data_IF_925809930236
#
_entry.id   IF_925809930236
#
_cell.length_a   1.000
_cell.length_b   1.000
_cell.length_c   1.000
_cell.angle_alpha   90.00
_cell.angle_beta   90.00
_cell.angle_gamma   90.00
#
_symmetry.space_group_name_H-M   'P 1'
#
loop_
_entity.id
_entity.type
_entity.pdbx_description
1 polymer ?
#
# COMPACT_ATOMS: atom_id res chain seq x y z
N UNK A 1 5.38 2.36 26.27
CA UNK A 1 5.85 1.74 25.16
C UNK A 1 5.97 0.40 25.18
N UNK A 2 6.05 -0.55 24.07
CA UNK A 2 5.87 -1.76 24.44
C UNK A 2 7.15 -2.35 23.20
N UNK A 3 7.32 -3.63 24.05
CA UNK A 3 8.39 -4.68 23.00
C UNK A 3 7.75 -5.41 22.38
N UNK A 4 7.74 -5.86 21.23
CA UNK A 4 6.93 -7.24 20.41
C UNK A 4 8.20 -7.85 20.12
N UNK A 5 8.25 -9.41 20.03
CA UNK A 5 8.78 -10.38 19.62
C UNK A 5 8.12 -10.77 18.28
N UNK A 6 9.16 -10.69 17.18
CA UNK A 6 8.85 -10.75 15.82
C UNK A 6 8.72 -12.25 15.66
N UNK A 7 8.58 -13.42 16.41
CA UNK A 7 8.14 -14.77 15.82
C UNK A 7 6.61 -15.26 16.74
N UNK A 8 6.48 -14.07 17.44
CA UNK A 8 5.25 -13.93 18.85
C UNK A 8 4.06 -14.58 17.85
N UNK A 9 3.31 -15.84 18.95
CA UNK A 9 1.71 -15.69 18.16
C UNK A 9 0.45 -15.00 18.88
N UNK A 10 1.09 -14.45 20.41
CA UNK A 10 0.42 -13.49 20.99
C UNK A 10 1.39 -12.49 22.01
N UNK A 11 0.63 -11.49 22.59
CA UNK A 11 1.99 -10.54 23.36
C UNK A 11 0.76 -9.48 24.00
N UNK A 12 0.87 -9.34 25.36
CA UNK A 12 0.81 -8.17 26.22
C UNK A 12 0.45 -7.12 25.69
N UNK A 13 -0.64 -6.44 26.05
CA UNK A 13 -0.85 -5.16 25.12
C UNK A 13 -1.33 -5.36 24.09
N UNK A 14 -1.40 -6.31 23.28
CA UNK A 14 -2.05 -6.26 21.45
C UNK A 14 -3.17 -7.04 21.53
N UNK A 15 -4.11 -6.32 20.53
CA UNK A 15 -5.12 -7.33 19.80
C UNK A 15 -4.14 -8.11 18.68
N UNK A 16 -4.53 -9.19 18.62
CA UNK A 16 -3.64 -10.05 17.53
C UNK A 16 -5.13 -10.86 16.94
N UNK A 17 -5.03 -10.37 15.70
CA UNK A 17 -6.19 -11.40 14.10
C UNK A 17 -5.01 -12.22 13.31
N UNK A 18 -5.76 -13.27 13.51
CA UNK A 18 -4.81 -14.41 12.66
C UNK A 18 -5.82 -14.96 12.07
N UNK A 19 -7.02 -13.90 11.83
CA UNK A 19 -7.94 -14.87 10.44
C UNK A 19 -7.15 -15.12 8.99
N UNK A 20 -6.49 -14.65 9.11
CA UNK A 20 -5.93 -15.13 7.58
C UNK A 20 -4.28 -15.23 8.28
N UNK A 21 -3.92 -16.57 8.30
CA UNK A 21 -2.36 -17.01 7.99
C UNK A 21 -1.60 -16.61 7.26
N UNK A 22 -1.50 -16.02 6.58
CA UNK A 22 -0.33 -15.01 5.71
C UNK A 22 -0.55 -13.79 6.03
N UNK A 23 -1.28 -13.34 6.76
CA UNK A 23 -1.23 -11.87 7.63
C UNK A 23 -1.67 -11.98 9.12
N UNK A 24 -0.95 -12.32 9.45
CA UNK A 24 -1.13 -12.10 11.02
C UNK A 24 -0.97 -10.93 11.51
N UNK A 25 -1.90 -9.97 12.00
CA UNK A 25 -2.06 -8.75 12.55
C UNK A 25 -1.52 -8.27 14.19
N UNK A 26 -0.68 -7.84 13.88
CA UNK A 26 -0.54 -7.31 16.01
C UNK A 26 -0.92 -5.84 16.12
N UNK A 27 -2.09 -5.62 16.80
CA UNK A 27 -2.78 -4.18 17.01
C UNK A 27 -2.52 -3.80 18.45
N UNK A 28 -1.04 -2.93 18.64
CA UNK A 28 -1.14 -2.36 20.13
C UNK A 28 -2.77 -1.71 20.56
N UNK A 29 -2.65 -2.31 21.52
CA UNK A 29 -3.74 -1.62 23.03
C UNK A 29 -4.03 -0.04 22.79
N UNK A 30 -4.88 0.84 23.52
CA UNK A 30 -5.09 2.28 22.98
C UNK A 30 -3.88 2.81 24.01
N UNK A 31 -3.38 3.66 23.84
CA UNK A 31 -2.03 3.98 24.55
C UNK A 31 -0.98 3.88 24.59
N UNK A 32 -0.89 2.84 23.74
CA UNK A 32 0.46 2.06 23.45
C UNK A 32 0.96 1.87 22.18
N UNK A 33 2.20 1.76 22.08
CA UNK A 33 3.15 2.36 21.05
C UNK A 33 4.10 0.91 21.12
N UNK A 34 4.65 0.39 19.87
CA UNK A 34 6.00 -0.24 19.96
C UNK A 34 6.72 0.23 19.67
N UNK A 35 8.32 0.08 20.70
CA UNK A 35 9.05 0.92 20.49
C UNK A 35 10.52 -0.40 20.06
N UNK A 36 10.41 -1.08 20.70
CA UNK A 36 11.11 -2.32 20.46
C UNK A 36 10.74 -3.81 19.62
N UNK A 37 11.54 -4.03 18.70
CA UNK A 37 11.26 -5.29 18.41
C UNK A 37 12.51 -6.17 18.71
N UNK A 38 11.95 -7.54 18.98
CA UNK A 38 13.18 -8.83 19.31
C UNK A 38 12.97 -9.62 18.68
N UNK A 39 14.12 -10.42 18.33
CA UNK A 39 14.49 -12.15 18.03
C UNK A 39 15.30 -12.53 19.55
N UNK A 40 13.76 -13.45 20.23
CA UNK A 40 14.74 -13.93 21.33
C UNK A 40 15.14 -12.80 22.41
N UNK A 41 16.02 -13.03 22.54
CA UNK A 41 17.19 -11.99 23.31
C UNK A 41 17.55 -10.69 22.69
N UNK A 42 17.84 -11.38 21.19
CA UNK A 42 18.03 -9.76 20.88
C UNK A 42 17.34 -8.89 20.43
N UNK A 43 17.78 -7.66 20.50
CA UNK A 43 17.29 -6.38 19.76
C UNK A 43 17.26 -6.00 18.24
N UNK A 44 16.46 -6.23 17.81
CA UNK A 44 16.48 -6.60 16.39
C UNK A 44 16.08 -4.83 15.56
N UNK A 45 15.69 -4.17 15.89
CA UNK A 45 15.05 -2.80 15.89
C UNK A 45 14.90 -1.77 17.06
N UNK A 46 14.86 -1.03 17.43
CA UNK A 46 14.62 0.86 18.06
C UNK A 46 13.94 1.64 17.38
N UNK A 47 12.53 1.76 17.74
CA UNK A 47 11.88 3.10 17.08
C UNK A 47 12.12 4.12 17.25
N UNK A 48 12.32 5.19 16.28
CA UNK A 48 12.82 6.93 17.13
C UNK A 48 11.24 6.86 17.47
N UNK A 49 11.10 7.16 18.41
CA UNK A 49 9.73 7.35 18.99
C UNK A 49 9.52 9.13 19.68
N UNK A 50 10.44 9.77 19.10
CA UNK A 50 10.59 11.20 18.60
C UNK A 50 9.63 11.83 17.55
N UNK A 51 9.87 10.70 16.18
CA UNK A 51 9.13 10.74 15.36
C UNK A 51 7.77 10.05 14.90
N UNK A 52 8.02 8.62 15.18
CA UNK A 52 6.30 7.85 14.69
C UNK A 52 5.97 6.94 15.62
N UNK A 53 4.97 6.83 15.89
CA UNK A 53 4.18 6.51 17.13
C UNK A 53 3.70 4.79 16.72
N UNK A 54 4.11 4.10 16.33
CA UNK A 54 3.36 2.47 15.31
C UNK A 54 2.31 1.96 16.37
N UNK A 55 1.69 1.88 15.90
CA UNK A 55 0.38 0.95 17.10
C UNK A 55 0.40 -0.70 16.03
N UNK A 56 0.28 -0.76 14.59
CA UNK A 56 0.29 -2.09 14.02
C UNK A 56 1.64 -2.37 13.26
N UNK A 57 1.71 -4.05 13.63
CA UNK A 57 2.87 -5.02 13.08
C UNK A 57 2.42 -5.79 12.55
N UNK A 58 2.55 -6.84 11.24
CA UNK A 58 2.07 -7.81 10.53
C UNK A 58 3.35 -8.35 10.37
N UNK A 59 2.75 -9.95 10.56
CA UNK A 59 3.73 -10.94 9.98
C UNK A 59 2.91 -11.58 9.10
N UNK A 60 4.06 -11.57 7.76
CA UNK A 60 3.47 -11.74 6.72
C UNK A 60 4.01 -13.33 6.59
N UNK A 61 3.07 -14.01 5.21
CA UNK A 61 3.82 -15.38 5.00
C UNK A 61 3.38 -15.33 3.46
N UNK A 62 4.61 -15.32 2.58
CA UNK A 62 4.42 -15.74 0.79
C UNK A 62 5.23 -16.88 0.46
N UNK A 63 4.32 -17.74 0.36
CA UNK A 63 4.90 -19.44 0.26
C UNK A 63 5.84 -19.48 1.47
N UNK A 64 7.25 -19.82 1.76
CA UNK A 64 7.51 -20.56 2.51
C UNK A 64 8.51 -19.23 3.08
N UNK A 65 8.38 -18.28 2.46
CA UNK A 65 9.27 -16.89 3.48
C UNK A 65 8.19 -16.04 4.13
N UNK A 66 9.06 -15.60 5.59
CA UNK A 66 8.26 -14.99 6.48
C UNK A 66 8.91 -14.16 6.30
N UNK A 67 7.92 -12.59 6.09
CA UNK A 67 8.19 -11.57 6.53
C UNK A 67 7.44 -10.44 8.00
N UNK A 68 8.49 -9.55 8.38
CA UNK A 68 7.64 -8.78 10.02
C UNK A 68 7.70 -7.49 9.09
N UNK A 69 6.01 -6.54 9.14
CA UNK A 69 6.66 -5.25 9.05
C UNK A 69 5.87 -4.62 9.61
N UNK A 70 6.40 -3.63 10.17
CA UNK A 70 6.27 -2.44 10.87
C UNK A 70 5.63 -1.26 10.45
N UNK A 71 4.21 -1.27 10.67
CA UNK A 71 3.83 0.31 10.26
C UNK A 71 4.43 1.13 10.88
N UNK A 72 5.78 1.94 10.82
CA UNK A 72 6.12 3.07 11.33
C UNK A 72 4.91 4.18 11.44
N UNK A 73 4.31 4.86 10.43
CA UNK A 73 3.08 5.25 10.29
C UNK A 73 2.52 4.56 9.85
N UNK A 74 1.06 4.76 9.05
CA UNK A 74 0.16 4.04 8.23
C UNK A 74 0.91 4.37 6.57
N UNK A 75 1.31 5.26 6.48
CA UNK A 75 1.89 5.01 5.01
C UNK A 75 3.23 4.61 4.82
N UNK A 76 4.17 4.41 6.14
CA UNK A 76 5.69 4.17 5.82
C UNK A 76 5.47 2.60 6.49
N UNK A 77 5.72 1.79 6.15
CA UNK A 77 6.06 0.16 6.47
C UNK A 77 7.70 0.38 6.29
N UNK A 78 8.08 -0.11 7.64
CA UNK A 78 9.38 -0.64 7.82
C UNK A 78 9.54 -2.01 8.00
N UNK A 79 10.27 -3.23 6.76
CA UNK A 79 10.06 -4.47 6.79
C UNK A 79 11.44 -5.47 6.84
N UNK A 80 10.99 -6.22 7.82
CA UNK A 80 11.76 -7.78 7.96
C UNK A 80 11.91 -8.80 7.07
N UNK A 81 12.92 -9.24 6.87
CA UNK A 81 12.50 -10.99 6.11
C UNK A 81 13.35 -11.83 6.98
N UNK A 82 12.57 -13.07 7.65
CA UNK A 82 13.34 -14.24 8.45
C UNK A 82 14.62 -14.83 7.47
N UNK A 83 15.66 -14.88 7.80
CA UNK A 83 16.52 -16.02 7.30
C UNK A 83 16.65 -17.16 8.30
N UNK A 84 16.34 -17.01 9.15
CA UNK A 84 16.05 -18.20 10.35
C UNK A 84 15.69 -18.00 11.42
N UNK A 85 14.83 -18.73 12.54
CA UNK A 85 14.28 -18.42 13.65
C UNK A 85 14.83 -17.31 14.80
N UNK A 86 16.33 -17.77 14.53
CA UNK A 86 17.04 -16.48 15.37
C UNK A 86 17.67 -15.07 14.87
N UNK A 87 17.36 -15.13 13.30
CA UNK A 87 17.65 -13.90 12.61
C UNK A 87 17.07 -13.24 11.57
N UNK A 88 16.66 -12.43 11.57
CA UNK A 88 16.05 -11.48 10.58
C UNK A 88 16.35 -10.37 10.20
N UNK A 89 16.74 -9.78 8.89
CA UNK A 89 17.35 -8.88 8.43
C UNK A 89 16.66 -7.60 7.66
N UNK A 90 16.28 -6.37 7.85
CA UNK A 90 16.01 -5.24 7.86
C UNK A 90 15.98 -5.94 5.77
N UNK A 91 14.79 -5.72 5.04
CA UNK A 91 14.04 -5.78 3.65
C UNK A 91 13.92 -4.63 3.56
N UNK A 92 14.14 -3.99 2.16
CA UNK A 92 13.77 -2.98 1.20
C UNK A 92 11.76 -3.28 1.02
N UNK A 93 11.18 -2.50 1.23
CA UNK A 93 9.87 -2.45 1.22
C UNK A 93 9.25 -2.78 -0.68
N UNK A 94 10.33 -1.69 -0.98
CA UNK A 94 9.97 -1.72 -3.14
C UNK A 94 10.68 -3.39 -3.40
N UNK A 95 11.81 -3.38 -3.01
CA UNK A 95 12.35 -4.75 -3.43
C UNK A 95 11.16 -5.74 -3.03
N UNK A 96 10.56 -6.07 -1.74
CA UNK A 96 9.31 -6.97 -1.33
C UNK A 96 8.50 -6.98 -2.35
N UNK A 97 7.78 -5.91 -2.75
CA UNK A 97 6.42 -5.69 -4.06
C UNK A 97 7.17 -6.15 -5.39
N UNK A 98 8.38 -5.54 -5.33
CA UNK A 98 8.96 -7.01 -7.09
C UNK A 98 9.05 -7.95 -7.10
N UNK A 99 9.70 -8.45 -6.00
CA UNK A 99 10.05 -9.89 -5.88
C UNK A 99 9.05 -10.85 -4.96
N UNK A 100 8.40 -10.57 -4.23
CA UNK A 100 7.28 -11.23 -3.78
C UNK A 100 6.25 -11.06 -4.20
N UNK A 101 5.56 -9.56 -4.16
CA UNK A 101 4.00 -9.38 -4.41
C UNK A 101 3.55 -9.48 -5.62
N UNK A 102 4.60 -8.83 -6.76
CA UNK A 102 4.69 -8.82 -8.36
C UNK A 102 5.46 -9.80 -8.58
N UNK A 103 5.62 -11.03 -8.08
CA UNK A 103 6.67 -12.18 -8.65
C UNK A 103 6.26 -12.60 -9.80
N UNK A 104 4.75 -12.94 -9.85
CA UNK A 104 4.31 -13.64 -10.83
C UNK A 104 3.86 -12.61 -12.27
N UNK A 105 3.97 -11.21 -11.71
CA UNK A 105 3.50 -10.24 -12.88
C UNK A 105 5.04 -10.02 -13.70
N UNK A 106 4.99 -11.05 -14.72
CA UNK A 106 6.30 -10.69 -15.68
C UNK A 106 6.42 -10.10 -16.27
N UNK A 107 5.30 -8.79 -16.55
CA UNK A 107 4.74 -7.61 -17.49
C UNK A 107 5.15 -6.37 -16.75
N UNK A 108 6.16 -5.53 -17.49
CA UNK A 108 6.02 -4.54 -17.46
C UNK A 108 5.03 -3.17 -18.07
N UNK A 109 3.99 -2.34 -18.00
CA UNK A 109 3.55 -2.08 -19.33
C UNK A 109 3.12 -0.35 -18.51
N UNK A 110 2.59 0.39 -19.73
CA UNK A 110 1.86 1.60 -19.70
C UNK A 110 0.54 1.41 -19.70
N UNK A 111 -0.44 1.83 -18.82
CA UNK A 111 -1.70 1.66 -18.10
C UNK A 111 -2.66 2.79 -18.63
N UNK A 112 -3.22 2.33 -19.71
CA UNK A 112 -4.44 3.60 -19.85
C UNK A 112 -5.69 3.63 -19.43
N UNK A 113 -5.44 4.38 -18.49
CA UNK A 113 -7.05 4.43 -17.51
C UNK A 113 -8.00 4.66 -17.99
N UNK A 114 -8.25 5.59 -19.69
CA UNK A 114 -9.28 5.87 -20.40
C UNK A 114 -10.03 4.58 -20.84
N UNK A 115 -9.32 3.31 -20.81
CA UNK A 115 -9.79 2.01 -21.01
C UNK A 115 -10.28 1.47 -19.91
N UNK A 116 -10.98 2.15 -18.90
CA UNK A 116 -11.71 1.54 -17.81
C UNK A 116 -12.87 1.25 -17.75
N UNK A 117 -13.34 0.93 -18.82
CA UNK A 117 -14.65 0.29 -19.43
C UNK A 117 -14.46 -1.52 -19.84
N UNK A 118 -12.98 -1.53 -20.24
CA UNK A 118 -12.23 -3.04 -20.42
C UNK A 118 -12.42 -3.64 -19.46
N UNK A 119 -13.07 -4.97 -19.53
CA UNK A 119 -13.44 -5.61 -18.05
C UNK A 119 -12.06 -6.35 -18.51
N UNK A 120 -11.29 -6.70 -19.45
CA UNK A 120 -9.39 -7.49 -19.25
C UNK A 120 -8.74 -6.18 -18.55
N UNK A 121 -9.18 -5.22 -18.12
CA UNK A 121 -7.92 -4.27 -17.42
C UNK A 121 -8.79 -4.00 -16.43
N UNK A 122 -9.62 -3.65 -16.08
CA UNK A 122 -10.38 -3.25 -15.08
C UNK A 122 -11.70 -4.15 -14.52
N UNK A 123 -11.61 -3.86 -12.94
CA UNK A 123 -13.00 -4.15 -12.51
C UNK A 123 -14.16 -3.43 -12.04
N UNK A 124 -15.21 -3.21 -12.97
CA UNK A 124 -16.35 -2.23 -12.09
C UNK A 124 -16.81 -2.70 -10.50
N UNK A 125 -17.20 -1.99 -9.67
CA UNK A 125 -17.54 -1.92 -8.35
C UNK A 125 -18.89 -0.70 -8.91
N UNK A 126 -20.27 -0.14 -7.77
CA UNK A 126 -20.78 0.48 -7.56
C UNK A 126 -20.02 1.44 -6.24
N UNK A 127 -20.26 3.16 -6.61
CA UNK A 127 -19.62 4.07 -5.41
C UNK A 127 -20.65 5.17 -5.94
N UNK A 128 -21.32 5.10 -4.90
CA UNK A 128 -22.52 6.36 -4.59
C UNK A 128 -23.39 6.26 -5.67
N UNK A 129 -23.82 7.34 -6.46
CA UNK A 129 -24.48 7.26 -7.65
C UNK A 129 -24.04 6.73 -8.91
N UNK A 130 -22.75 6.67 -8.70
CA UNK A 130 -21.84 6.29 -10.08
C UNK A 130 -21.06 5.11 -9.97
N UNK A 131 -19.89 4.63 -10.25
CA UNK A 131 -18.64 3.82 -10.89
C UNK A 131 -17.42 4.09 -10.35
N UNK A 132 -17.11 3.30 -9.79
CA UNK A 132 -15.45 3.10 -9.60
C UNK A 132 -14.79 1.84 -10.43
N UNK A 133 -13.83 2.02 -10.99
CA UNK A 133 -13.04 0.81 -12.08
C UNK A 133 -11.81 0.65 -11.20
N UNK A 134 -11.42 -0.31 -11.25
CA UNK A 134 -10.17 -0.87 -10.26
C UNK A 134 -9.48 -1.44 -11.22
N UNK A 135 -7.84 -1.30 -11.46
CA UNK A 135 -6.87 -1.67 -12.86
C UNK A 135 -7.03 -3.38 -11.98
N UNK A 136 -7.03 -4.42 -12.49
CA UNK A 136 -7.03 -5.86 -11.93
C UNK A 136 -6.02 -6.29 -11.72
N UNK A 137 -5.18 -5.70 -12.23
CA UNK A 137 -3.32 -6.22 -11.60
C UNK A 137 -2.83 -7.20 -12.48
N UNK A 138 -3.02 -7.49 -13.49
CA UNK A 138 -2.50 -8.36 -14.74
C UNK A 138 -0.82 -8.27 -14.96
N UNK A 139 -0.71 -6.88 -14.71
CA UNK A 139 0.80 -6.38 -14.81
C UNK A 139 1.19 -5.49 -13.80
N UNK A 140 2.51 -5.19 -13.80
CA UNK A 140 3.01 -4.19 -13.23
C UNK A 140 3.40 -2.37 -14.13
N UNK A 141 2.29 -2.01 -13.33
CA UNK A 141 2.40 -0.21 -14.27
C UNK A 141 3.65 0.38 -14.28
N UNK A 142 4.30 0.29 -15.02
CA UNK A 142 4.92 2.19 -15.59
C UNK A 142 4.45 2.87 -15.09
N UNK A 143 3.80 3.30 -15.79
CA UNK A 143 3.08 4.58 -16.00
C UNK A 143 1.91 4.46 -16.22
N UNK A 144 0.84 5.56 -15.81
CA UNK A 144 -0.75 5.91 -16.11
C UNK A 144 -0.79 6.85 -17.06
N UNK A 145 -1.44 6.53 -17.97
CA UNK A 145 -2.10 7.27 -18.85
C UNK A 145 -3.73 7.76 -18.92
N UNK A 146 -4.00 8.23 -19.38
CA UNK A 146 -5.12 8.57 -19.86
C UNK A 146 -5.46 8.78 -20.99
N UNK A 147 -5.86 8.48 -21.84
CA UNK A 147 -5.59 8.44 -23.36
C UNK A 147 -4.05 9.14 -23.82
N UNK A 148 -3.88 10.07 -24.19
CA UNK A 148 -2.45 9.95 -24.59
C UNK A 148 -1.59 11.01 -23.97
N UNK A 149 -2.56 11.16 -22.31
CA UNK A 149 -2.28 11.95 -21.35
C UNK A 149 -1.41 11.51 -20.05
N UNK A 150 -0.33 11.87 -19.93
CA UNK A 150 0.27 11.14 -18.54
C UNK A 150 -0.48 11.98 -17.35
N UNK A 151 -0.95 10.66 -16.20
CA UNK A 151 -1.50 11.25 -15.17
C UNK A 151 -0.60 11.02 -13.93
N UNK A 152 0.11 12.13 -13.26
CA UNK A 152 0.84 12.17 -11.99
C UNK A 152 1.99 11.72 -13.01
N UNK A 153 2.95 11.42 -12.05
CA UNK A 153 4.79 11.71 -11.89
C UNK A 153 4.70 10.21 -11.35
N UNK A 154 5.34 9.41 -12.53
CA UNK A 154 5.62 7.64 -12.48
C UNK A 154 7.00 7.99 -11.91
N UNK A 155 7.79 8.41 -11.92
CA UNK A 155 9.41 8.86 -11.60
C UNK A 155 9.16 8.15 -10.02
N UNK A 156 9.39 7.18 -9.22
CA UNK A 156 9.66 6.60 -8.14
C UNK A 156 8.59 6.07 -7.65
N UNK A 157 7.73 5.94 -8.64
CA UNK A 157 6.84 5.39 -8.15
C UNK A 157 5.98 3.97 -8.55
N UNK A 158 6.20 2.94 -7.59
CA UNK A 158 5.10 1.36 -7.53
C UNK A 158 3.63 1.27 -7.61
N UNK A 159 3.01 1.55 -8.38
CA UNK A 159 1.60 1.20 -8.30
C UNK A 159 1.35 0.43 -7.57
N UNK A 160 0.56 0.09 -6.44
CA UNK A 160 -0.51 -0.89 -5.66
C UNK A 160 -1.73 -1.05 -6.03
N UNK A 161 -2.66 0.24 -6.39
CA UNK A 161 -3.58 0.27 -7.28
C UNK A 161 -3.76 1.88 -8.19
N UNK A 162 -4.50 1.40 -9.17
CA UNK A 162 -5.05 2.55 -10.35
C UNK A 162 -6.75 2.36 -9.73
N UNK A 163 -7.13 3.65 -9.75
CA UNK A 163 -9.06 3.18 -10.19
C UNK A 163 -9.22 4.71 -10.75
N UNK A 164 -10.48 4.08 -11.51
CA UNK A 164 -11.25 5.39 -12.23
C UNK A 164 -12.75 5.75 -11.46
N UNK A 165 -12.64 6.42 -11.12
CA UNK A 165 -13.87 6.67 -10.66
C UNK A 165 -14.91 7.82 -11.60
N UNK A 166 -16.20 7.22 -11.80
CA UNK A 166 -17.01 8.33 -12.62
C UNK A 166 -18.43 8.28 -12.08
N UNK A 167 -18.62 9.85 -12.33
CA UNK A 167 -19.59 10.40 -11.61
C UNK A 167 -21.01 10.31 -11.92
N UNK A 168 -22.09 10.89 -11.91
CA UNK A 168 -23.13 10.58 -12.50
C UNK A 168 -23.53 11.58 -13.56
N UNK A 169 -22.53 12.35 -13.74
CA UNK A 169 -22.50 13.41 -14.61
C UNK A 169 -21.26 13.58 -15.96
N UNK A 170 -20.86 11.84 -15.90
CA UNK A 170 -19.61 11.86 -16.66
C UNK A 170 -18.58 12.28 -16.13
N UNK A 171 -18.05 12.79 -14.87
CA UNK A 171 -16.43 13.85 -14.66
C UNK A 171 -15.99 12.63 -14.39
N UNK A 172 -14.44 12.09 -14.18
CA UNK A 172 -13.68 11.26 -13.73
C UNK A 172 -12.80 11.78 -13.53
N UNK A 173 -12.13 11.07 -12.40
CA UNK A 173 -11.61 10.76 -11.34
C UNK A 173 -10.62 10.08 -11.09
N UNK A 174 -9.23 10.01 -11.42
CA UNK A 174 -7.88 8.94 -11.59
C UNK A 174 -7.48 9.09 -10.18
N UNK A 175 -7.10 8.05 -9.35
CA UNK A 175 -6.42 7.79 -7.86
C UNK A 175 -5.61 6.78 -8.06
N UNK A 176 -4.86 7.47 -7.68
CA UNK A 176 -3.18 6.68 -7.79
C UNK A 176 -2.90 6.49 -6.89
N UNK A 177 -2.48 4.76 -5.95
CA UNK A 177 -1.96 4.64 -4.86
C UNK A 177 -0.69 3.87 -5.45
N UNK A 178 0.16 4.15 -4.93
CA UNK A 178 1.70 3.90 -4.87
C UNK A 178 2.68 3.93 -3.54
N UNK A 179 3.76 3.60 -3.55
CA UNK A 179 4.35 2.95 -3.39
C UNK A 179 5.93 4.17 -3.55
N UNK A 180 6.11 5.66 -2.64
CA UNK A 180 7.00 6.41 -3.33
C UNK A 180 8.50 5.64 -2.70
N UNK A 181 9.30 5.35 -3.88
CA UNK A 181 10.17 4.97 -3.34
C UNK A 181 11.38 6.47 -2.78
N UNK A 182 11.37 7.61 -3.16
CA UNK A 182 11.63 8.68 -3.09
C UNK A 182 12.10 8.99 -1.21
N UNK A 183 11.02 8.37 -0.53
CA UNK A 183 10.19 8.87 0.64
C UNK A 183 10.09 7.43 1.74
N UNK A 184 9.95 6.13 0.55
CA UNK A 184 9.36 5.25 1.33
C UNK A 184 7.75 5.03 1.51
N UNK A 185 6.67 6.07 1.28
CA UNK A 185 5.84 5.90 1.40
C UNK A 185 4.66 5.84 0.79
N UNK A 186 3.42 5.21 1.20
CA UNK A 186 2.00 4.71 -0.02
C UNK A 186 2.01 6.15 0.07
N UNK A 187 1.40 6.22 -0.78
CA UNK A 187 0.72 7.72 -1.14
C UNK A 187 -0.30 7.49 -2.07
N UNK A 188 -1.60 8.38 -1.41
CA UNK A 188 -2.92 7.81 -2.09
C UNK A 188 -2.93 9.22 -3.03
N UNK A 189 -3.32 9.42 -4.10
CA UNK A 189 -3.38 10.78 -4.97
C UNK A 189 -4.67 10.79 -5.69
N UNK A 190 -5.24 12.32 -5.52
CA UNK A 190 -6.54 11.75 -6.68
C UNK A 190 -5.84 12.74 -7.54
N UNK A 191 -6.32 12.93 -9.29
CA UNK A 191 -6.05 13.65 -10.04
C UNK A 191 -7.60 14.03 -11.28
N UNK A 192 -7.65 15.16 -11.83
CA UNK A 192 -8.64 15.43 -12.68
C UNK A 192 -8.22 16.19 -14.00
N UNK A 193 -9.26 15.82 -14.77
CA UNK A 193 -8.56 16.71 -15.48
C UNK A 193 -9.11 18.64 -15.93
N UNK A 194 -8.30 19.33 -15.92
CA UNK A 194 -8.02 20.59 -15.76
C UNK A 194 -7.46 21.19 -17.08
N UNK A 195 -8.04 21.64 -17.59
CA UNK A 195 -7.42 22.40 -19.08
C UNK A 195 -6.64 21.20 -20.05
N UNK A 196 -7.24 20.70 -19.95
CA UNK A 196 -6.69 19.44 -20.94
C UNK A 196 -5.40 18.35 -20.40
N UNK A 197 -5.37 18.95 -18.83
CA UNK A 197 -4.17 18.25 -18.16
C UNK A 197 -4.59 17.95 -17.00
N UNK A 198 -4.06 16.82 -16.43
CA UNK A 198 -4.27 15.93 -15.08
C UNK A 198 -3.56 16.70 -14.38
N UNK A 199 -4.57 17.44 -13.15
CA UNK A 199 -4.13 18.33 -12.26
C UNK A 199 -4.03 17.46 -10.89
N UNK A 200 -3.24 17.06 -9.85
CA UNK A 200 -3.46 16.38 -8.35
C UNK A 200 -4.41 17.01 -7.53
N UNK A 201 -5.50 16.74 -7.00
CA UNK A 201 -6.10 17.20 -6.15
C UNK A 201 -6.65 16.70 -4.86
N UNK A 202 -7.22 17.36 -4.00
CA UNK A 202 -7.10 17.30 -2.21
C UNK A 202 -8.32 16.24 -2.58
N UNK A 203 -8.24 15.45 -1.90
CA UNK A 203 -9.57 13.92 -1.80
C UNK A 203 -10.87 14.81 -1.39
N UNK A 204 -11.07 15.68 -0.53
CA UNK A 204 -12.87 16.54 -0.67
C UNK A 204 -12.27 17.24 -2.24
N UNK A 205 -11.93 17.72 -2.52
CA UNK A 205 -12.17 18.35 -3.62
C UNK A 205 -12.65 17.33 -4.97
N UNK A 206 -11.94 15.92 -4.64
CA UNK A 206 -12.64 15.07 -5.69
C UNK A 206 -13.55 14.35 -5.32
N UNK A 207 -13.86 14.48 -3.99
CA UNK A 207 -15.36 13.97 -3.73
C UNK A 207 -16.80 15.00 -4.04
N UNK A 208 -16.31 16.04 -4.14
CA UNK A 208 -16.98 17.17 -4.62
C UNK A 208 -17.48 16.49 -6.07
N UNK A 209 -16.33 16.20 -6.65
CA UNK A 209 -16.94 15.98 -8.37
C UNK A 209 -17.56 14.78 -8.61
N UNK A 210 -17.29 13.80 -7.68
CA UNK A 210 -17.65 12.39 -7.85
C UNK A 210 -19.40 12.32 -7.14
N UNK A 211 -19.52 13.37 -5.92
CA UNK A 211 -21.09 13.65 -5.51
C UNK A 211 -21.57 14.36 -5.59
N UNK A 212 -21.39 15.33 -6.83
CA UNK A 212 -21.99 16.49 -7.57
C UNK A 212 -23.16 15.61 -8.33
#
# INVERSE_FOLDING_TARGET
DLTLEVNATAAEHFKVDASNANDVVFTAEEGYRIKTLKVGDKNLYTVDTSKFTPTVAHRLKHADDLFFKLNLSHAKPLLFKKKTDKDWVQFSFAQYLDEVVWKEKKEVKDLDASKFADAGLFAAEAFGTGKVYGFIGNFKVKKVMFEEKDVGDSNKAKYTAVKVYVGSDEKKVVRLDYFYTGDERFKEVYFKLVDGKWKKVEQSEANKDLHA
#
